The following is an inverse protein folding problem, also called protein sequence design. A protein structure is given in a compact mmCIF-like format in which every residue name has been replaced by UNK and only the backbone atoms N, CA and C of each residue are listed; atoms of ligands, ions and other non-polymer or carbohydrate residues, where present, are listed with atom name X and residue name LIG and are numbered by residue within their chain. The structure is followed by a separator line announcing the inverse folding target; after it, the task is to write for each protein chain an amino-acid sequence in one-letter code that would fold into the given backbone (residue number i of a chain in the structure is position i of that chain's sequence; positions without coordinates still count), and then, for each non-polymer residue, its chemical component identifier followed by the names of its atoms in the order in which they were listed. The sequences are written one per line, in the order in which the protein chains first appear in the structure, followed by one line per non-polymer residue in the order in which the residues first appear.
data_IF_484698637470
#
_entry.id   IF_484698637470
#
_cell.length_a   1.000
_cell.length_b   1.000
_cell.length_c   1.000
_cell.angle_alpha   90.00
_cell.angle_beta   90.00
_cell.angle_gamma   90.00
#
_symmetry.space_group_name_H-M   'P 1'
#
loop_
_entity.id
_entity.type
_entity.pdbx_description
1 polymer ?
2 non-polymer ?
3 water ?
#
# COMPACT_ATOMS: atom_id res chain seq x y z
N UNK A 1 13.85 -5.80 -9.53
CA UNK A 1 12.48 -5.39 -9.81
C UNK A 1 11.55 -5.54 -8.62
N UNK A 2 10.45 -6.25 -8.70
CA UNK A 2 9.39 -6.45 -7.75
C UNK A 2 8.52 -7.68 -8.00
N UNK A 3 8.16 -8.33 -6.89
CA UNK A 3 7.28 -9.45 -6.89
C UNK A 3 5.81 -9.03 -6.77
N UNK A 4 5.26 -8.68 -7.93
CA UNK A 4 3.90 -8.16 -7.95
C UNK A 4 2.82 -9.21 -7.74
N UNK A 5 3.14 -10.46 -8.09
CA UNK A 5 2.11 -11.50 -7.83
C UNK A 5 1.97 -11.71 -6.35
N UNK A 6 3.11 -11.75 -5.69
CA UNK A 6 3.10 -11.85 -4.22
C UNK A 6 2.40 -10.65 -3.60
N UNK A 7 2.77 -9.46 -4.11
CA UNK A 7 2.13 -8.30 -3.53
C UNK A 7 0.63 -8.28 -3.70
N UNK A 8 0.11 -8.73 -4.85
CA UNK A 8 -1.34 -8.76 -5.02
C UNK A 8 -1.97 -9.76 -4.05
N UNK A 9 -1.35 -10.92 -3.86
CA UNK A 9 -1.92 -11.87 -2.90
C UNK A 9 -2.01 -11.30 -1.50
N UNK A 10 -0.91 -10.59 -1.09
CA UNK A 10 -0.88 -9.95 0.23
C UNK A 10 -1.96 -8.86 0.28
N UNK A 11 -2.10 -8.08 -0.77
CA UNK A 11 -3.07 -7.01 -0.83
C UNK A 11 -4.47 -7.58 -0.63
N UNK A 12 -4.82 -8.60 -1.44
CA UNK A 12 -6.18 -9.15 -1.39
C UNK A 12 -6.46 -9.78 -0.04
N UNK A 13 -5.46 -10.37 0.58
CA UNK A 13 -5.66 -10.98 1.87
C UNK A 13 -5.75 -10.08 3.06
N UNK A 14 -5.15 -8.90 2.97
CA UNK A 14 -5.00 -8.06 4.13
C UNK A 14 -5.44 -6.61 3.94
N UNK A 15 -5.38 -6.05 2.79
CA UNK A 15 -5.59 -4.66 2.52
C UNK A 15 -6.91 -4.35 1.85
N UNK A 16 -7.45 -5.30 1.12
CA UNK A 16 -8.70 -5.10 0.36
C UNK A 16 -9.89 -4.88 1.26
N UNK A 17 -9.79 -5.19 2.56
CA UNK A 17 -10.86 -4.90 3.53
C UNK A 17 -11.14 -3.41 3.58
N UNK A 18 -10.13 -2.57 3.31
CA UNK A 18 -10.30 -1.14 3.38
C UNK A 18 -9.99 -0.42 2.08
N UNK A 19 -9.32 -1.05 1.14
CA UNK A 19 -8.77 -0.40 -0.04
C UNK A 19 -9.05 -1.11 -1.34
N UNK A 20 -10.06 -2.01 -1.41
CA UNK A 20 -10.33 -2.68 -2.69
C UNK A 20 -10.63 -1.65 -3.77
N UNK A 21 -10.10 -1.88 -4.97
CA UNK A 21 -10.30 -0.96 -6.07
C UNK A 21 -9.45 0.30 -5.97
N UNK A 22 -8.57 0.38 -4.99
CA UNK A 22 -7.69 1.53 -4.81
C UNK A 22 -8.28 2.67 -4.02
N UNK A 23 -9.42 2.48 -3.38
CA UNK A 23 -10.05 3.50 -2.59
C UNK A 23 -9.62 3.48 -1.13
N UNK A 24 -10.47 4.09 -0.31
CA UNK A 24 -10.25 4.07 1.16
C UNK A 24 -11.65 4.15 1.79
N UNK A 25 -12.08 3.05 2.41
CA UNK A 25 -13.46 3.05 2.94
C UNK A 25 -13.61 3.88 4.21
N UNK A 26 -12.49 4.17 4.87
CA UNK A 26 -12.50 4.85 6.18
C UNK A 26 -12.38 6.33 6.01
N UNK A 27 -11.43 6.83 5.25
CA UNK A 27 -11.21 8.24 4.96
C UNK A 27 -11.17 8.39 3.43
N UNK A 28 -12.34 8.62 2.83
CA UNK A 28 -12.49 8.44 1.39
C UNK A 28 -11.55 9.23 0.48
N UNK A 29 -10.98 10.35 0.90
CA UNK A 29 -10.10 11.02 -0.04
C UNK A 29 -8.67 10.51 0.05
N UNK A 30 -8.37 9.66 1.05
CA UNK A 30 -6.98 9.21 1.20
C UNK A 30 -6.77 7.89 0.46
N UNK A 31 -6.96 7.92 -0.85
CA UNK A 31 -6.95 6.78 -1.72
C UNK A 31 -5.56 6.32 -2.11
N UNK A 32 -5.50 5.21 -2.85
CA UNK A 32 -4.23 4.68 -3.31
C UNK A 32 -3.83 5.14 -4.72
N UNK A 33 -4.46 6.22 -5.17
CA UNK A 33 -4.06 6.90 -6.43
C UNK A 33 -2.84 7.78 -6.16
N UNK A 34 -1.98 7.91 -7.19
CA UNK A 34 -0.75 8.65 -7.08
C UNK A 34 -0.91 10.04 -6.53
N UNK A 35 -1.83 10.84 -7.04
CA UNK A 35 -1.96 12.23 -6.62
C UNK A 35 -2.43 12.32 -5.16
N UNK A 36 -3.24 11.33 -4.70
CA UNK A 36 -3.71 11.31 -3.32
C UNK A 36 -2.54 11.00 -2.40
N UNK A 37 -1.75 9.95 -2.80
CA UNK A 37 -0.59 9.61 -2.00
C UNK A 37 0.40 10.77 -1.85
N UNK A 38 0.64 11.46 -2.98
CA UNK A 38 1.58 12.57 -3.00
C UNK A 38 1.13 13.66 -2.01
N UNK A 39 -0.20 13.83 -1.86
CA UNK A 39 -0.72 14.85 -0.95
C UNK A 39 -0.84 14.42 0.52
N UNK A 40 -1.28 13.17 0.78
CA UNK A 40 -1.68 12.76 2.11
C UNK A 40 -0.79 11.76 2.82
N UNK A 41 0.08 11.08 2.06
CA UNK A 41 0.96 10.11 2.71
C UNK A 41 2.18 10.85 3.20
N UNK A 42 2.29 10.90 4.54
CA UNK A 42 3.42 11.54 5.17
C UNK A 42 4.68 10.94 4.52
N UNK A 43 5.56 11.64 3.85
CA UNK A 43 6.72 11.04 3.14
C UNK A 43 6.53 11.03 1.62
N UNK A 44 5.30 11.10 1.07
CA UNK A 44 5.13 11.21 -0.37
C UNK A 44 5.06 9.92 -1.16
N UNK A 45 5.05 10.01 -2.49
CA UNK A 45 4.91 8.84 -3.35
C UNK A 45 6.25 8.17 -3.64
N UNK A 46 6.70 7.36 -2.72
CA UNK A 46 7.97 6.69 -2.66
C UNK A 46 7.80 5.34 -1.95
N UNK A 47 8.49 4.31 -2.37
CA UNK A 47 8.38 3.04 -1.70
C UNK A 47 8.66 3.08 -0.21
N UNK A 48 9.71 3.80 0.21
CA UNK A 48 9.98 3.78 1.66
C UNK A 48 8.81 4.41 2.39
N UNK A 49 8.13 5.41 1.86
CA UNK A 49 7.02 6.02 2.60
C UNK A 49 5.85 5.04 2.69
N UNK A 50 5.69 4.23 1.67
CA UNK A 50 4.63 3.18 1.68
C UNK A 50 4.92 2.08 2.69
N UNK A 51 6.19 1.60 2.62
CA UNK A 51 6.64 0.68 3.64
C UNK A 51 6.41 1.14 5.06
N UNK A 52 6.91 2.40 5.35
CA UNK A 52 6.86 2.95 6.68
C UNK A 52 5.44 2.90 7.21
N UNK A 53 4.48 3.31 6.37
CA UNK A 53 3.08 3.32 6.84
C UNK A 53 2.46 1.94 6.95
N UNK A 54 2.92 0.99 6.15
CA UNK A 54 2.54 -0.40 6.37
C UNK A 54 3.05 -0.96 7.69
N UNK A 55 4.36 -0.74 7.97
CA UNK A 55 4.97 -1.22 9.20
C UNK A 55 4.35 -0.71 10.48
N UNK A 56 4.20 0.65 10.45
CA UNK A 56 3.88 1.38 11.66
C UNK A 56 2.42 1.77 11.83
N UNK A 57 1.63 1.59 10.79
CA UNK A 57 0.25 2.03 10.80
C UNK A 57 0.12 3.53 10.87
N UNK A 58 -1.12 4.01 10.81
CA UNK A 58 -1.41 5.42 10.98
C UNK A 58 -2.89 5.58 11.29
N UNK A 59 -3.23 6.13 12.45
CA UNK A 59 -4.63 6.38 12.73
C UNK A 59 -5.44 5.09 12.78
N UNK A 60 -6.45 5.03 11.92
CA UNK A 60 -7.32 3.89 11.78
C UNK A 60 -6.74 2.76 10.93
N UNK A 61 -5.57 3.00 10.31
CA UNK A 61 -4.89 1.94 9.58
C UNK A 61 -4.01 1.14 10.55
N UNK A 62 -4.24 -0.15 10.68
CA UNK A 62 -3.39 -0.96 11.60
C UNK A 62 -1.96 -1.05 11.09
N UNK A 63 -1.07 -1.33 12.03
CA UNK A 63 0.32 -1.65 11.77
C UNK A 63 0.50 -3.12 11.41
N UNK A 64 1.44 -3.35 10.51
CA UNK A 64 1.62 -4.75 10.04
C UNK A 64 2.95 -5.36 10.44
N UNK A 65 3.86 -4.62 11.10
CA UNK A 65 5.18 -5.15 11.49
C UNK A 65 4.97 -6.41 12.32
N UNK A 66 5.71 -7.47 11.97
CA UNK A 66 5.58 -8.72 12.68
C UNK A 66 4.45 -9.64 12.29
N UNK A 67 3.44 -9.11 11.59
CA UNK A 67 2.30 -9.86 11.13
C UNK A 67 2.47 -10.22 9.65
N UNK A 68 3.25 -9.48 8.91
CA UNK A 68 3.65 -9.70 7.54
C UNK A 68 5.18 -9.75 7.57
N UNK A 69 5.81 -10.60 6.77
CA UNK A 69 7.28 -10.62 6.79
C UNK A 69 7.84 -9.61 5.83
N UNK A 70 9.15 -9.45 5.80
CA UNK A 70 9.84 -8.50 5.01
C UNK A 70 9.57 -8.58 3.53
N UNK A 71 9.48 -9.82 3.03
CA UNK A 71 9.19 -9.98 1.61
C UNK A 71 7.74 -9.63 1.25
N UNK A 72 6.84 -9.97 2.15
CA UNK A 72 5.42 -9.67 1.99
C UNK A 72 5.20 -8.16 1.99
N UNK A 73 5.84 -7.41 2.90
CA UNK A 73 5.69 -5.95 2.97
C UNK A 73 6.29 -5.34 1.73
N UNK A 74 7.49 -5.79 1.35
CA UNK A 74 8.10 -5.23 0.15
C UNK A 74 7.24 -5.48 -1.09
N UNK A 75 6.69 -6.69 -1.18
CA UNK A 75 5.89 -6.95 -2.37
C UNK A 75 4.57 -6.18 -2.38
N UNK A 76 3.89 -6.03 -1.30
CA UNK A 76 2.62 -5.27 -1.36
C UNK A 76 2.94 -3.82 -1.60
N UNK A 77 4.01 -3.29 -1.06
CA UNK A 77 4.37 -1.91 -1.30
C UNK A 77 4.64 -1.72 -2.78
N UNK A 78 5.33 -2.71 -3.44
CA UNK A 78 5.61 -2.60 -4.85
C UNK A 78 4.36 -2.71 -5.72
N UNK A 79 3.41 -3.54 -5.30
CA UNK A 79 2.11 -3.61 -5.97
C UNK A 79 1.31 -2.31 -5.84
N UNK A 80 1.24 -1.70 -4.67
CA UNK A 80 0.58 -0.40 -4.58
C UNK A 80 1.26 0.60 -5.47
N UNK A 81 2.60 0.65 -5.48
CA UNK A 81 3.37 1.59 -6.30
C UNK A 81 2.95 1.40 -7.77
N UNK A 82 3.05 0.14 -8.23
CA UNK A 82 2.82 -0.19 -9.63
C UNK A 82 1.40 0.13 -10.04
N UNK A 83 0.41 -0.15 -9.21
CA UNK A 83 -0.97 0.17 -9.52
C UNK A 83 -1.20 1.69 -9.60
N UNK A 84 -0.55 2.44 -8.73
CA UNK A 84 -0.69 3.89 -8.74
C UNK A 84 0.04 4.48 -9.93
N UNK A 85 1.30 4.10 -10.18
CA UNK A 85 2.15 4.65 -11.21
C UNK A 85 1.56 4.36 -12.58
N UNK A 86 0.95 3.20 -12.79
CA UNK A 86 0.41 2.77 -14.07
C UNK A 86 -1.03 3.13 -14.24
N UNK A 87 -1.66 3.77 -13.24
CA UNK A 87 -3.08 4.13 -13.37
C UNK A 87 -3.90 2.86 -13.57
N UNK A 88 -3.65 1.83 -12.77
CA UNK A 88 -4.27 0.54 -13.01
C UNK A 88 -5.51 0.22 -12.21
N UNK A 89 -5.84 0.99 -11.21
CA UNK A 89 -7.06 0.63 -10.48
C UNK A 89 -8.32 0.81 -11.31
X LIG B 1 -3.84 4.94 4.13
X LIG B 1 -1.76 1.07 2.17
X LIG B 1 -4.40 -1.75 5.05
X LIG B 1 -6.97 2.07 6.37
X LIG B 1 -3.05 4.16 3.31
X LIG B 1 -2.06 4.63 2.36
X LIG B 1 -1.47 3.55 1.83
X LIG B 1 -2.06 2.38 2.43
X LIG B 1 -0.33 3.51 0.81
X LIG B 1 -1.86 6.10 1.99
X LIG B 1 -3.00 6.64 1.11
X LIG B 1 -3.07 8.15 1.05
X LIG B 1 -3.74 8.63 0.06
X LIG B 1 -2.54 8.82 1.94
X LIG B 1 -2.28 -0.04 2.80
X LIG B 1 -1.85 -1.40 2.57
X LIG B 1 -2.54 -2.18 3.42
X LIG B 1 -3.43 -1.33 4.17
X LIG B 1 -0.85 -1.83 1.48
X LIG B 1 -2.46 -3.69 3.60
X LIG B 1 -1.08 -4.16 4.10
X LIG B 1 -5.39 -0.96 5.59
X LIG B 1 -6.54 -1.46 6.33
X LIG B 1 -7.30 -0.40 6.64
X LIG B 1 -6.62 0.77 6.14
X LIG B 1 -6.79 -2.96 6.62
X LIG B 1 -8.72 -0.37 7.22
X LIG B 1 -8.84 -0.99 8.62
X LIG B 1 -6.28 3.19 5.99
X LIG B 1 -6.57 4.54 6.39
X LIG B 1 -5.64 5.34 5.83
X LIG B 1 -4.82 4.49 4.99
X LIG B 1 -7.64 4.93 7.42
X LIG B 1 -5.46 6.84 6.07
X LIG B 1 -4.57 7.12 7.31
X LIG B 1 -4.47 8.59 7.59
X LIG B 1 -3.89 9.33 6.77
X LIG B 1 -4.89 8.95 8.71
X LIG B 1 -3.04 2.78 3.31
X LIG B 1 -3.28 -0.03 3.76
X LIG B 1 -5.45 0.41 5.50
X LIG B 1 -5.16 3.17 5.14
X LIG B 1 -4.23 1.60 4.43
#
# INVERSE_FOLDING_TARGET
EADLALGKAVFDGNCAACHAGGGNNVIPDHTLQKAAIEQFLDGGFNIEAIVYQIENGKGAMPAWDGRLDEDEIAGVAAYVYDQAAGNKW
HEM CHA CHB CHC CHD C1A C2A C3A C4A CMA CAA CBA CGA O1A O2A C1B C2B C3B C4B CMB CAB CBB C1C C2C C3C C4C CMC CAC CBC C1D C2D C3D C4D CMD CAD CBD CGD O1D O2D NA NB NC ND FE
#
